data_IF_977869060299
#
_entry.id   IF_977869060299
#
_cell.length_a   1.000
_cell.length_b   1.000
_cell.length_c   1.000
_cell.angle_alpha   90.00
_cell.angle_beta   90.00
_cell.angle_gamma   90.00
#
_symmetry.space_group_name_H-M   'P 1'
#
loop_
_entity.id
_entity.type
_entity.pdbx_description
1 polymer ?
#
# COMPACT_ATOMS: atom_id res chain seq x y z
N UNK A 1 14.34 -0.73 0.19
CA UNK A 1 12.23 -1.54 0.41
C UNK A 1 12.81 -3.42 1.00
N UNK A 2 12.99 -3.95 0.62
CA UNK A 2 13.50 -5.09 0.76
C UNK A 2 14.29 -5.59 2.18
N UNK A 3 15.04 -4.33 2.36
CA UNK A 3 16.02 -4.66 3.97
C UNK A 3 15.43 -3.77 4.92
N UNK A 4 14.19 -3.00 4.95
CA UNK A 4 13.81 -2.20 5.81
C UNK A 4 13.43 -2.94 7.21
N UNK A 5 12.84 -4.27 7.20
CA UNK A 5 13.10 -5.34 8.67
C UNK A 5 14.25 -5.83 8.93
N UNK A 6 14.45 -5.32 9.79
CA UNK A 6 16.07 -5.82 10.79
C UNK A 6 16.02 -7.77 11.04
N UNK A 7 14.45 -7.86 11.48
CA UNK A 7 14.19 -9.48 11.57
C UNK A 7 14.44 -10.01 10.00
N UNK A 8 14.35 -9.37 8.79
CA UNK A 8 14.64 -10.12 7.45
C UNK A 8 15.46 -11.12 8.01
N UNK A 9 15.49 -12.61 6.78
CA UNK A 9 16.09 -13.27 7.01
C UNK A 9 17.80 -12.46 6.28
N UNK A 10 17.41 -11.64 5.14
CA UNK A 10 18.40 -10.98 4.24
C UNK A 10 19.64 -10.17 5.37
N UNK A 11 19.02 -9.36 5.80
CA UNK A 11 19.43 -8.76 7.33
C UNK A 11 20.45 -9.27 8.01
N UNK A 12 20.02 -10.34 8.50
CA UNK A 12 20.70 -11.49 9.70
C UNK A 12 21.84 -12.33 8.49
N UNK A 13 21.46 -12.46 7.63
CA UNK A 13 22.58 -13.22 6.05
C UNK A 13 23.44 -12.69 6.00
N UNK A 14 23.69 -11.14 5.82
CA UNK A 14 24.05 -9.96 5.02
C UNK A 14 25.35 -9.66 6.16
N UNK A 15 24.61 -9.70 7.29
CA UNK A 15 25.91 -9.04 9.00
C UNK A 15 26.24 -10.00 9.39
N UNK A 16 25.98 -11.73 9.39
CA UNK A 16 26.87 -12.70 10.24
C UNK A 16 27.70 -13.31 9.14
N UNK A 17 26.97 -13.92 7.81
CA UNK A 17 27.82 -14.43 6.84
C UNK A 17 28.46 -13.36 5.97
N UNK A 18 28.61 -12.42 5.52
CA UNK A 18 28.81 -11.76 4.49
C UNK A 18 30.03 -10.18 5.32
N UNK A 19 31.37 -10.20 4.90
CA UNK A 19 32.47 -9.32 5.38
C UNK A 19 32.58 -8.26 4.26
N UNK A 20 31.98 -7.03 4.59
CA UNK A 20 32.47 -5.96 2.59
C UNK A 20 32.96 -5.13 3.72
N UNK A 21 34.30 -4.76 3.31
CA UNK A 21 35.02 -3.89 3.53
C UNK A 21 34.68 -2.18 3.63
N UNK A 22 33.33 -1.98 2.22
CA UNK A 22 32.69 -0.82 1.97
C UNK A 22 30.68 -1.53 1.65
N UNK A 23 29.56 -1.05 1.86
CA UNK A 23 28.66 -1.30 1.80
C UNK A 23 28.06 0.30 1.09
N UNK A 24 27.17 0.18 0.03
CA UNK A 24 26.47 0.80 0.01
C UNK A 24 24.80 0.94 -0.67
N UNK A 25 24.05 0.80 0.34
CA UNK A 25 22.41 1.09 -0.58
C UNK A 25 21.76 1.68 -1.58
N UNK A 26 21.21 1.50 -2.16
CA UNK A 26 20.56 2.77 -3.11
C UNK A 26 19.00 1.95 -3.12
N UNK A 27 18.01 3.32 -2.45
CA UNK A 27 16.65 3.46 -2.66
C UNK A 27 16.57 4.65 -3.75
N UNK A 28 15.40 3.91 -3.96
CA UNK A 28 14.55 5.04 -4.92
C UNK A 28 13.39 6.00 -3.82
N UNK A 29 12.33 5.25 -3.00
CA UNK A 29 11.75 5.82 -1.91
C UNK A 29 12.37 6.76 -0.79
N UNK A 30 11.91 7.59 -0.15
CA UNK A 30 12.36 8.41 0.70
C UNK A 30 12.27 7.14 2.34
N UNK A 31 13.45 7.82 3.00
CA UNK A 31 13.35 7.20 4.12
C UNK A 31 12.41 7.02 5.39
N UNK A 32 11.26 5.78 5.37
CA UNK A 32 10.54 6.05 5.86
C UNK A 32 10.21 6.45 7.42
N UNK A 33 9.34 7.29 8.18
CA UNK A 33 9.29 7.58 9.78
C UNK A 33 9.43 6.89 10.44
N UNK A 34 9.74 5.75 9.97
CA UNK A 34 9.40 4.78 11.68
C UNK A 34 11.30 4.16 11.97
N UNK A 35 11.39 4.65 13.19
CA UNK A 35 12.81 4.72 13.46
C UNK A 35 13.35 3.18 13.33
N UNK A 36 12.78 2.15 13.69
CA UNK A 36 13.63 0.51 13.46
C UNK A 36 13.78 0.55 12.01
N UNK A 37 13.11 1.45 11.09
CA UNK A 37 13.35 0.58 10.01
C UNK A 37 14.56 1.80 9.45
N UNK A 38 14.66 2.81 9.92
CA UNK A 38 15.54 3.32 9.73
C UNK A 38 17.39 2.94 10.44
N UNK A 39 17.34 2.56 11.71
CA UNK A 39 18.13 1.38 12.66
C UNK A 39 18.61 0.46 11.50
N UNK A 40 18.09 -0.36 10.95
CA UNK A 40 17.68 -1.50 10.31
C UNK A 40 18.89 -0.67 8.98
N UNK A 41 18.73 0.18 8.40
CA UNK A 41 19.67 0.83 6.64
C UNK A 41 20.53 0.86 7.74
N UNK A 42 20.91 1.93 9.08
CA UNK A 42 22.02 2.03 9.56
C UNK A 42 23.11 1.00 9.94
N UNK A 43 22.44 0.40 10.87
CA UNK A 43 23.22 -1.10 11.17
C UNK A 43 23.84 -1.88 10.16
N UNK A 44 22.96 -1.60 8.74
CA UNK A 44 23.62 -2.31 8.23
C UNK A 44 25.02 -1.71 7.15
N UNK A 45 24.87 -0.28 7.20
CA UNK A 45 26.36 0.54 6.40
C UNK A 45 27.23 1.16 7.65
N UNK A 46 26.75 1.12 9.04
CA UNK A 46 27.76 1.21 9.76
C UNK A 46 27.44 0.03 11.05
N UNK A 47 27.90 -0.82 11.24
CA UNK A 47 27.31 -1.97 12.43
C UNK A 47 27.91 -1.73 13.41
N UNK A 48 29.40 -1.02 13.64
CA UNK A 48 30.00 -0.81 14.65
C UNK A 48 29.40 0.60 15.19
N UNK A 49 28.94 1.17 14.83
CA UNK A 49 28.20 2.39 15.30
C UNK A 49 26.82 1.54 16.33
N UNK A 50 25.82 1.15 15.47
CA UNK A 50 24.28 1.20 15.60
C UNK A 50 24.29 -0.54 15.99
N UNK A 51 24.96 -0.78 17.20
CA UNK A 51 24.67 -2.24 17.16
C UNK A 51 23.43 -2.63 18.22
N UNK A 52 22.75 -1.28 18.69
CA UNK A 52 21.56 -2.63 19.07
C UNK A 52 20.14 -1.40 18.62
N UNK A 53 18.82 -1.64 18.61
CA UNK A 53 17.56 -1.10 18.02
C UNK A 53 17.19 -0.66 19.34
N UNK A 54 17.11 -1.27 20.32
CA UNK A 54 17.13 -0.29 21.38
C UNK A 54 17.65 0.31 22.23
N UNK A 55 18.73 0.62 21.98
CA UNK A 55 19.72 1.84 22.79
C UNK A 55 19.73 2.82 21.37
N UNK A 56 19.48 2.66 19.85
CA UNK A 56 19.20 3.57 19.39
C UNK A 56 18.09 4.41 19.54
N UNK A 57 16.36 4.00 19.65
CA UNK A 57 15.08 3.87 20.26
C UNK A 57 15.31 5.25 21.53
N UNK A 58 16.35 4.50 22.67
CA UNK A 58 16.75 4.99 23.67
C UNK A 58 17.79 5.98 23.62
N UNK A 59 18.47 6.05 22.75
CA UNK A 59 19.00 7.48 22.07
C UNK A 59 18.29 8.60 21.61
N UNK A 60 16.92 8.28 21.30
CA UNK A 60 16.32 9.26 20.64
C UNK A 60 15.24 9.51 21.94
N UNK A 61 14.80 8.53 22.56
CA UNK A 61 14.10 8.71 23.01
C UNK A 61 13.84 9.36 24.89
N UNK A 62 15.56 9.65 25.04
CA UNK A 62 16.82 9.91 26.21
C UNK A 62 16.39 10.99 26.26
N UNK A 63 15.86 12.05 25.33
CA UNK A 63 15.90 13.88 26.08
C UNK A 63 14.56 13.59 26.68
N UNK A 64 13.69 13.28 26.55
CA UNK A 64 12.97 13.25 26.96
C UNK A 64 12.28 12.04 27.97
N UNK A 65 13.09 11.06 28.45
CA UNK A 65 13.15 10.21 29.51
C UNK A 65 13.16 11.22 30.58
N UNK A 66 13.67 12.16 31.17
CA UNK A 66 13.70 12.85 32.61
C UNK A 66 12.71 12.98 33.21
N UNK A 67 11.23 12.69 32.18
CA UNK A 67 9.86 13.38 33.22
C UNK A 67 9.25 11.99 33.39
N UNK A 68 9.68 10.64 33.75
CA UNK A 68 9.61 9.66 34.40
C UNK A 68 8.59 8.88 33.70
N UNK A 69 7.37 9.34 33.28
CA UNK A 69 6.25 8.36 32.72
C UNK A 69 6.65 8.26 31.05
N UNK A 70 6.02 7.34 30.90
CA UNK A 70 6.08 6.96 29.19
C UNK A 70 5.25 8.21 28.40
N UNK A 71 5.95 9.40 28.40
CA UNK A 71 5.57 10.50 27.76
C UNK A 71 5.52 10.02 26.05
N UNK A 72 3.92 9.45 25.86
CA UNK A 72 3.59 9.70 24.18
C UNK A 72 4.64 10.99 23.52
N UNK A 73 5.27 10.93 22.69
CA UNK A 73 5.79 12.05 21.88
C UNK A 73 4.97 12.54 21.16
N UNK A 74 5.32 14.29 21.71
CA UNK A 74 4.04 15.13 20.60
C UNK A 74 4.88 15.45 19.18
N UNK A 75 4.11 15.66 18.44
CA UNK A 75 4.49 15.27 17.21
C UNK A 75 5.42 16.67 16.66
N UNK A 76 5.74 17.91 17.72
CA UNK A 76 7.13 18.84 17.71
C UNK A 76 7.93 17.92 18.17
N UNK A 77 7.68 17.48 19.01
CA UNK A 77 9.25 16.69 19.00
C UNK A 77 9.98 15.82 18.71
N UNK A 78 8.75 14.93 18.18
CA UNK A 78 9.46 13.80 16.92
C UNK A 78 9.57 14.53 15.46
N UNK A 79 9.39 15.65 15.41
CA UNK A 79 9.55 16.44 14.11
C UNK A 79 11.57 16.73 14.17
N UNK A 80 11.60 17.19 16.17
CA UNK A 80 12.95 17.81 16.05
C UNK A 80 13.94 16.90 16.39
N UNK A 81 13.48 15.61 16.56
CA UNK A 81 14.63 14.28 17.05
C UNK A 81 14.94 14.06 15.22
N UNK A 82 13.73 14.29 14.36
CA UNK A 82 14.17 13.65 12.75
C UNK A 82 15.05 14.50 12.05
N UNK A 83 14.45 16.11 12.71
CA UNK A 83 15.54 16.72 12.36
C UNK A 83 17.16 16.99 12.55
N UNK A 84 17.02 16.49 14.13
CA UNK A 84 18.46 16.12 14.57
C UNK A 84 18.78 15.03 13.58
N UNK A 85 18.50 13.86 13.85
CA UNK A 85 18.62 12.97 12.97
C UNK A 85 19.15 12.88 11.39
N UNK A 86 18.57 13.92 10.70
CA UNK A 86 18.99 13.87 9.26
C UNK A 86 20.19 14.79 8.93
N UNK A 87 20.19 15.53 10.22
CA UNK A 87 21.49 16.52 9.93
C UNK A 87 23.03 15.10 10.29
N UNK A 88 22.58 14.83 11.41
CA UNK A 88 23.90 13.45 11.26
C UNK A 88 23.53 12.41 10.33
N UNK A 89 22.48 12.43 9.59
CA UNK A 89 22.84 11.53 8.25
C UNK A 89 23.20 11.80 7.49
N UNK A 90 23.18 13.56 6.78
CA UNK A 90 23.79 14.30 5.48
C UNK A 90 24.49 13.51 5.12
N UNK A 91 26.14 13.58 5.52
CA UNK A 91 26.89 13.12 5.03
C UNK A 91 27.24 11.85 4.40
N UNK A 92 26.27 10.95 4.72
CA UNK A 92 25.83 9.75 4.47
C UNK A 92 24.81 9.16 3.63
N UNK A 93 24.27 10.47 3.41
CA UNK A 93 22.82 10.58 2.16
C UNK A 93 22.65 11.14 1.32
N UNK A 94 23.08 10.65 0.15
CA UNK A 94 22.96 11.32 -0.89
C UNK A 94 21.48 11.43 -1.70
N UNK A 95 20.66 12.44 -1.99
CA UNK A 95 19.17 12.33 -2.05
C UNK A 95 19.36 14.03 -2.87
N UNK A 96 18.50 13.77 -4.21
CA UNK A 96 17.93 14.67 -4.66
C UNK A 96 16.50 14.30 -5.32
N UNK A 97 15.90 15.75 -5.57
CA UNK A 97 14.74 15.89 -5.87
C UNK A 97 14.62 15.61 -7.75
N UNK A 98 13.71 14.84 -8.55
CA UNK A 98 14.20 15.24 -9.53
C UNK A 98 13.82 16.45 -10.52
N UNK A 99 13.40 17.19 -9.98
CA UNK A 99 13.05 18.76 -10.48
C UNK A 99 14.25 19.75 -9.51
N UNK A 100 15.25 19.10 -9.03
CA UNK A 100 16.38 19.47 -8.33
C UNK A 100 17.62 19.38 -9.53
N UNK A 101 16.97 18.06 -10.30
CA UNK A 101 18.03 18.02 -11.91
C UNK A 101 18.02 17.96 -13.05
N UNK A 102 16.89 17.67 -13.05
CA UNK A 102 16.29 17.83 -14.23
C UNK A 102 15.17 18.57 -14.88
N UNK A 103 15.60 19.65 -15.62
CA UNK A 103 14.98 20.42 -15.97
C UNK A 103 14.02 20.06 -17.45
N UNK A 104 14.12 19.38 -18.31
CA UNK A 104 13.89 18.66 -19.52
C UNK A 104 12.66 18.03 -18.86
N UNK A 105 12.28 17.41 -17.85
CA UNK A 105 10.75 16.74 -17.24
C UNK A 105 9.82 17.75 -17.03
N UNK A 106 8.72 17.78 -17.76
CA UNK A 106 7.25 18.48 -17.71
C UNK A 106 7.26 18.39 -15.96
N UNK A 107 6.36 18.98 -15.64
CA UNK A 107 5.48 18.80 -14.42
C UNK A 107 4.56 17.66 -13.99
N UNK A 108 5.18 17.28 -12.80
CA UNK A 108 4.38 15.92 -12.78
C UNK A 108 2.04 17.15 -12.27
N UNK A 109 1.52 16.73 -13.03
CA UNK A 109 0.25 16.93 -12.62
C UNK A 109 -0.41 15.80 -12.17
N UNK A 110 -1.03 15.84 -11.01
CA UNK A 110 -2.44 15.13 -10.64
C UNK A 110 -3.61 15.13 -10.12
N UNK A 111 -4.25 14.52 -10.23
CA UNK A 111 -5.85 14.48 -10.72
C UNK A 111 -6.36 13.73 -9.61
N UNK A 112 -7.13 14.17 -9.13
CA UNK A 112 -7.98 12.80 -7.76
C UNK A 112 -9.49 12.41 -8.56
N UNK A 113 -9.64 11.60 -9.51
CA UNK A 113 -11.03 11.71 -10.37
C UNK A 113 -11.93 10.57 -9.15
N UNK A 114 -13.29 11.26 -8.73
CA UNK A 114 -14.06 10.57 -7.90
C UNK A 114 -14.86 10.08 -8.74
N UNK A 115 -15.40 8.64 -8.99
CA UNK A 115 -16.51 7.74 -9.64
C UNK A 115 -17.42 7.43 -8.87
N UNK A 116 -18.35 7.83 -9.52
CA UNK A 116 -19.87 7.01 -8.55
C UNK A 116 -20.22 5.57 -9.09
N UNK A 117 -20.59 4.91 -7.86
CA UNK A 117 -20.88 3.51 -7.84
C UNK A 117 -21.88 3.19 -8.93
N UNK A 118 -22.06 1.96 -9.44
CA UNK A 118 -23.01 1.51 -10.55
C UNK A 118 -23.72 1.25 -9.61
N UNK A 119 -25.20 0.99 -9.77
CA UNK A 119 -26.85 0.57 -9.10
C UNK A 119 -26.19 -0.95 -8.41
N UNK A 120 -25.75 -1.78 -9.56
CA UNK A 120 -25.23 -2.97 -8.69
C UNK A 120 -24.36 -2.92 -7.48
N UNK A 121 -23.16 -1.96 -7.75
CA UNK A 121 -22.17 -1.52 -6.66
C UNK A 121 -22.77 -1.24 -5.41
N UNK A 122 -23.69 -0.27 -5.28
CA UNK A 122 -24.39 0.43 -4.59
C UNK A 122 -25.00 -0.89 -3.68
N UNK A 123 -25.93 -2.03 -4.67
CA UNK A 123 -26.46 -2.80 -3.86
C UNK A 123 -25.46 -3.67 -2.96
N UNK A 124 -24.80 -3.80 -4.06
CA UNK A 124 -24.34 -5.51 -2.72
C UNK A 124 -22.87 -4.46 -2.37
N UNK A 125 -22.73 -3.44 -2.13
CA UNK A 125 -22.31 -2.61 -1.15
C UNK A 125 -22.83 -2.53 0.51
N UNK A 126 -23.88 -1.96 0.27
CA UNK A 126 -25.25 -1.69 1.13
C UNK A 126 -25.30 -3.15 1.83
N UNK A 127 -25.63 -4.84 1.06
CA UNK A 127 -25.71 -5.83 1.37
C UNK A 127 -24.39 -6.43 2.20
N UNK A 128 -23.45 -6.38 1.86
CA UNK A 128 -21.87 -6.55 2.23
C UNK A 128 -21.94 -5.50 3.45
N UNK A 129 -22.20 -4.17 3.81
CA UNK A 129 -22.13 -3.24 4.85
C UNK A 129 -22.85 -3.81 5.79
N UNK A 130 -24.15 -4.36 5.52
CA UNK A 130 -25.17 -4.52 6.54
C UNK A 130 -25.04 -6.28 6.98
N UNK A 131 -24.77 -7.36 6.30
CA UNK A 131 -24.47 -8.51 6.68
C UNK A 131 -23.47 -9.14 6.81
N UNK A 132 -22.14 -8.21 6.82
CA UNK A 132 -20.63 -9.12 6.71
C UNK A 132 -20.81 -10.28 5.63
N UNK A 133 -19.78 -11.09 6.03
CA UNK A 133 -19.43 -12.22 4.90
C UNK A 133 -20.46 -13.06 5.30
N UNK A 134 -20.92 -12.95 4.27
CA UNK A 134 -22.31 -14.53 4.23
C UNK A 134 -22.05 -15.20 2.60
N UNK A 135 -21.55 -14.12 2.00
CA UNK A 135 -20.84 -14.47 0.51
C UNK A 135 -20.39 -15.36 -0.08
N UNK A 136 -19.20 -15.58 0.50
CA UNK A 136 -17.92 -16.32 0.90
C UNK A 136 -18.36 -17.77 0.75
N UNK A 137 -18.75 -18.40 0.23
CA UNK A 137 -18.56 -20.32 -0.29
C UNK A 137 -18.26 -20.70 1.24
N UNK A 138 -18.93 -21.81 2.22
CA UNK A 138 -18.55 -23.29 2.28
C UNK A 138 -17.81 -23.63 3.55
N UNK A 139 -17.16 -22.36 4.00
CA UNK A 139 -15.65 -22.55 5.01
C UNK A 139 -15.63 -21.97 6.23
N UNK A 140 -16.33 -22.34 7.65
CA UNK A 140 -15.82 -21.94 9.01
C UNK A 140 -17.25 -21.19 9.70
N UNK A 141 -18.33 -22.67 9.52
CA UNK A 141 -18.93 -22.47 10.69
C UNK A 141 -18.28 -23.27 11.67
N UNK A 142 -17.24 -22.69 12.33
CA UNK A 142 -16.87 -23.27 13.58
C UNK A 142 -15.64 -22.28 13.64
N UNK A 143 -15.86 -21.02 14.64
CA UNK A 143 -14.54 -21.14 16.00
C UNK A 143 -15.28 -19.11 16.19
N UNK A 144 -16.00 -19.68 17.40
CA UNK A 144 -16.43 -18.69 18.40
C UNK A 144 -14.72 -18.22 19.24
N UNK A 145 -14.45 -16.80 18.94
CA UNK A 145 -14.01 -16.01 20.08
C UNK A 145 -12.26 -16.03 19.52
N UNK A 146 -11.52 -14.68 18.86
CA UNK A 146 -10.43 -14.66 18.31
C UNK A 146 -10.88 -13.40 16.69
N UNK A 147 -11.60 -14.07 16.07
CA UNK A 147 -11.62 -13.75 15.08
C UNK A 147 -12.14 -12.18 13.94
N UNK A 148 -12.73 -11.10 15.05
CA UNK A 148 -13.05 -10.14 15.18
C UNK A 148 -12.16 -9.16 13.61
N UNK A 149 -11.20 -8.65 14.19
CA UNK A 149 -10.27 -7.97 13.40
C UNK A 149 -10.24 -8.78 11.96
N UNK A 150 -9.61 -10.36 12.02
CA UNK A 150 -9.96 -10.82 10.77
C UNK A 150 -11.04 -10.53 10.20
N UNK A 151 -12.41 -11.26 10.31
CA UNK A 151 -13.28 -10.99 10.12
C UNK A 151 -12.75 -9.30 9.22
N UNK A 152 -13.10 -8.13 9.92
CA UNK A 152 -13.45 -7.37 9.39
C UNK A 152 -12.14 -6.76 8.54
N UNK A 153 -11.11 -6.91 8.41
CA UNK A 153 -10.31 -7.12 7.30
C UNK A 153 -10.38 -7.89 5.91
N UNK A 154 -11.19 -9.05 6.10
CA UNK A 154 -12.01 -9.95 5.41
C UNK A 154 -13.24 -9.14 4.51
N UNK A 155 -13.57 -8.34 5.27
CA UNK A 155 -15.12 -7.17 4.73
C UNK A 155 -14.38 -5.98 4.01
N UNK A 156 -13.55 -5.51 4.87
CA UNK A 156 -12.87 -4.63 4.09
C UNK A 156 -12.45 -4.88 2.55
N UNK A 157 -11.26 -6.33 2.45
CA UNK A 157 -11.29 -6.94 1.19
C UNK A 157 -12.31 -6.98 0.03
N UNK A 158 -13.20 -7.39 0.48
CA UNK A 158 -14.62 -7.92 0.12
C UNK A 158 -15.21 -6.27 -0.61
N UNK A 159 -15.76 -5.16 0.26
CA UNK A 159 -15.65 -3.91 -0.29
C UNK A 159 -14.59 -3.67 -1.59
N UNK A 160 -13.28 -3.67 -0.78
CA UNK A 160 -12.25 -3.08 -2.18
C UNK A 160 -12.57 -3.87 -3.56
N UNK A 161 -13.42 -5.15 -3.42
CA UNK A 161 -13.48 -6.29 -4.66
C UNK A 161 -14.67 -5.28 -5.24
N UNK A 162 -15.98 -5.81 -4.87
CA UNK A 162 -17.34 -4.43 -5.29
C UNK A 162 -16.78 -3.05 -5.89
N UNK A 163 -15.81 -2.11 -5.16
CA UNK A 163 -15.37 -1.07 -5.52
C UNK A 163 -14.65 -0.90 -6.84
N UNK A 164 -14.14 -1.94 -7.22
CA UNK A 164 -13.17 -2.52 -8.56
C UNK A 164 -13.95 -3.03 -9.66
N UNK A 165 -14.69 -3.89 -9.45
CA UNK A 165 -15.73 -4.23 -10.35
C UNK A 165 -16.70 -5.96 -9.66
N UNK A 166 -17.69 -5.26 -9.64
CA UNK A 166 -18.87 -6.06 -9.22
C UNK A 166 -18.34 -7.97 -8.92
N UNK A 167 -18.13 -8.08 -10.70
CA UNK A 167 -17.63 -9.60 -11.70
C UNK A 167 -16.52 -9.66 -10.68
N UNK A 168 -15.61 -9.53 -9.93
CA UNK A 168 -14.80 -10.10 -9.38
C UNK A 168 -15.41 -10.97 -8.32
N UNK A 169 -16.19 -11.42 -8.10
CA UNK A 169 -17.37 -12.51 -7.42
C UNK A 169 -17.83 -13.13 -8.54
N UNK A 170 -16.98 -13.89 -8.79
CA UNK A 170 -18.21 -15.08 -10.37
C UNK A 170 -19.41 -15.50 -10.13
N UNK A 171 -20.04 -16.06 -8.96
CA UNK A 171 -21.16 -16.25 -8.45
C UNK A 171 -21.97 -15.19 -8.92
N UNK A 172 -21.79 -13.83 -8.92
CA UNK A 172 -22.33 -12.28 -9.48
C UNK A 172 -22.27 -12.42 -11.29
N UNK A 173 -21.35 -12.93 -11.54
CA UNK A 173 -21.08 -12.86 -13.07
C UNK A 173 -21.90 -13.83 -13.50
N UNK A 174 -22.18 -14.80 -13.24
CA UNK A 174 -22.15 -16.10 -13.62
C UNK A 174 -24.12 -15.69 -13.79
N UNK A 175 -24.80 -15.18 -12.58
CA UNK A 175 -26.28 -14.96 -12.26
C UNK A 175 -26.89 -13.85 -13.39
N UNK A 176 -25.58 -13.14 -13.48
CA UNK A 176 -25.93 -12.06 -14.47
C UNK A 176 -26.15 -12.63 -16.05
N UNK A 177 -25.07 -13.22 -16.45
CA UNK A 177 -24.45 -13.68 -17.49
C UNK A 177 -26.19 -14.58 -17.73
N UNK A 178 -25.91 -15.21 -17.07
CA UNK A 178 -27.99 -16.40 -17.22
C UNK A 178 -29.21 -15.10 -17.40
N UNK A 179 -29.08 -14.16 -16.51
CA UNK A 179 -29.92 -13.36 -16.92
C UNK A 179 -30.41 -12.90 -18.15
N UNK A 180 -29.13 -12.18 -18.32
CA UNK A 180 -28.69 -11.65 -20.04
C UNK A 180 -28.91 -12.79 -21.16
N UNK A 181 -28.67 -13.89 -20.82
CA UNK A 181 -28.99 -14.79 -22.07
C UNK A 181 -27.73 -15.00 -22.65
N UNK A 182 -26.85 -14.53 -22.12
CA UNK A 182 -25.21 -14.82 -22.12
C UNK A 182 -24.82 -16.82 -22.06
N UNK A 183 -24.57 -17.16 -22.99
CA UNK A 183 -24.06 -18.83 -22.97
C UNK A 183 -22.93 -19.72 -22.43
N UNK A 184 -21.86 -18.51 -22.29
CA UNK A 184 -20.73 -18.83 -21.78
C UNK A 184 -20.48 -18.11 -20.21
N UNK A 185 -21.49 -18.06 -19.64
CA UNK A 185 -21.44 -17.56 -18.48
C UNK A 185 -20.18 -15.96 -17.65
N UNK A 186 -20.31 -15.48 -19.26
CA UNK A 186 -19.17 -14.10 -19.19
C UNK A 186 -19.62 -13.15 -19.68
N UNK A 187 -19.66 -12.14 -19.19
CA UNK A 187 -20.08 -11.06 -19.42
C UNK A 187 -19.27 -9.73 -20.47
N UNK A 188 -19.55 -9.50 -21.30
CA UNK A 188 -19.02 -8.68 -22.70
C UNK A 188 -19.75 -7.35 -22.74
N UNK A 189 -18.73 -6.51 -23.48
CA UNK A 189 -19.40 -5.63 -23.99
C UNK A 189 -19.85 -4.32 -23.03
N UNK A 190 -21.10 -3.82 -23.60
CA UNK A 190 -21.83 -2.27 -22.82
C UNK A 190 -21.88 -3.04 -21.75
N UNK A 191 -22.35 -4.13 -20.86
CA UNK A 191 -22.94 -4.70 -19.58
C UNK A 191 -21.86 -4.97 -18.84
N UNK A 192 -20.70 -5.09 -19.19
CA UNK A 192 -19.19 -5.29 -18.66
C UNK A 192 -18.45 -4.11 -18.12
N UNK A 193 -18.82 -2.46 -18.72
CA UNK A 193 -18.26 -1.22 -18.11
C UNK A 193 -19.41 -0.58 -17.27
N UNK A 194 -20.90 -1.01 -17.64
CA UNK A 194 -22.30 -0.62 -17.13
C UNK A 194 -22.06 -0.88 -15.59
N UNK A 195 -21.66 -2.30 -15.59
CA UNK A 195 -21.45 -2.81 -13.98
C UNK A 195 -20.72 -1.94 -12.86
N UNK A 196 -19.53 -1.52 -13.21
CA UNK A 196 -18.86 -0.82 -12.48
C UNK A 196 -18.32 0.78 -13.01
N UNK A 197 -18.59 1.80 -12.01
CA UNK A 197 -18.83 3.04 -12.60
C UNK A 197 -17.12 3.42 -12.54
N UNK A 198 -16.01 2.58 -12.20
CA UNK A 198 -14.55 3.00 -12.82
C UNK A 198 -14.68 2.51 -14.20
N UNK A 199 -15.40 1.58 -14.75
CA UNK A 199 -14.67 0.75 -16.07
C UNK A 199 -15.35 1.70 -17.19
N UNK A 200 -16.88 2.17 -16.41
CA UNK A 200 -17.67 3.54 -17.21
C UNK A 200 -17.30 4.74 -17.38
N UNK A 201 -15.92 5.05 -16.52
CA UNK A 201 -15.22 6.16 -16.58
C UNK A 201 -14.22 5.96 -17.82
N UNK A 202 -13.19 4.40 -17.29
CA UNK A 202 -12.68 4.29 -18.41
C UNK A 202 -12.88 4.35 -20.14
N UNK A 203 -14.08 3.78 -20.37
CA UNK A 203 -14.56 3.93 -21.71
C UNK A 203 -15.11 4.98 -22.20
N UNK A 204 -14.97 5.78 -21.44
CA UNK A 204 -15.31 8.06 -21.50
C UNK A 204 -13.89 8.16 -21.83
N UNK A 205 -12.80 7.66 -21.20
CA UNK A 205 -11.57 8.56 -21.11
C UNK A 205 -10.41 8.16 -22.36
N UNK A 206 -10.46 6.44 -22.06
CA UNK A 206 -9.58 5.70 -22.75
C UNK A 206 -9.59 6.40 -24.57
N UNK A 207 -10.75 6.11 -24.87
CA UNK A 207 -10.93 6.69 -26.33
C UNK A 207 -10.49 8.23 -26.63
N UNK A 208 -10.47 9.05 -25.61
CA UNK A 208 -10.21 10.37 -25.77
C UNK A 208 -8.53 10.25 -25.98
N UNK A 209 -8.29 9.53 -24.81
CA UNK A 209 -6.32 9.68 -24.80
C UNK A 209 -5.73 9.03 -25.89
N UNK A 210 -6.78 7.77 -26.29
CA UNK A 210 -5.89 7.18 -27.69
C UNK A 210 -5.98 8.68 -29.44
N UNK A 211 -7.27 8.73 -28.95
CA UNK A 211 -7.21 10.08 -30.16
C UNK A 211 -5.94 11.32 -29.90
N UNK A 212 -5.53 11.74 -28.86
CA UNK A 212 -4.28 12.62 -28.94
C UNK A 212 -3.21 11.85 -29.05
N UNK A 213 -3.05 10.56 -28.97
CA UNK A 213 -2.12 9.79 -29.31
C UNK A 213 -1.10 9.87 -27.53
N UNK A 214 -2.02 9.54 -26.37
CA UNK A 214 -1.55 9.18 -25.43
C UNK A 214 -1.06 8.19 -24.94
N UNK A 215 0.01 7.49 -24.04
CA UNK A 215 0.00 6.32 -24.00
C UNK A 215 -0.19 6.08 -22.68
N UNK A 216 -1.53 5.16 -22.14
CA UNK A 216 -1.89 4.87 -20.32
C UNK A 216 -1.28 4.10 -19.99
N UNK A 217 -0.75 3.93 -18.82
CA UNK A 217 -0.40 2.88 -17.47
C UNK A 217 -1.42 3.16 -16.98
N UNK A 218 -1.46 1.66 -16.35
CA UNK A 218 -2.78 1.17 -15.99
C UNK A 218 -1.98 0.20 -14.31
N UNK A 219 -2.22 1.02 -13.10
CA UNK A 219 -1.73 0.01 -12.40
C UNK A 219 -2.88 -0.45 -11.75
N UNK A 220 -3.29 -1.83 -11.36
CA UNK A 220 -4.00 -2.72 -10.27
C UNK A 220 -3.73 -3.39 -8.95
N UNK A 221 -4.02 -3.59 -8.07
CA UNK A 221 -3.93 -3.86 -7.16
C UNK A 221 -3.77 -5.68 -7.19
N UNK A 222 -5.43 -6.23 -7.52
CA UNK A 222 -5.82 -7.35 -7.56
C UNK A 222 -5.85 -7.85 -9.30
N UNK A 223 -5.05 -8.96 -8.86
CA UNK A 223 -4.37 -9.64 -9.85
C UNK A 223 -5.79 -10.47 -11.39
N UNK A 224 -6.75 -10.58 -10.44
CA UNK A 224 -7.52 -11.31 -11.05
C UNK A 224 -8.80 -10.22 -11.42
N UNK A 225 -8.58 -8.66 -11.56
CA UNK A 225 -9.11 -7.78 -11.89
C UNK A 225 -8.61 -7.24 -13.46
N UNK A 226 -7.14 -7.32 -13.09
CA UNK A 226 -6.05 -7.52 -14.75
C UNK A 226 -6.55 -8.54 -15.94
#
# INVERSE_FOLDING_TARGET
>A
HRMKNHHCKLTQVLNTHYVAPRRILLTGTPLQNKLPELWALLNFLLPTIFKSCSTFEQWFNAPFAMTGERVDLNEEETILIIRRLHKVLRPFLLRRLKKEVESQLPEKVEYVIKCDMSALQKILYRHMQAKGILLTDGSEKDKKGKGGAKTLMNTIMQLRKICNHPYMFQHIEESFAEHLGYSNGVINGAELYRASGKFELLDRILPKLRATNHRVLLFCQMTSLM
#
